data_IF_872593151640
#
_entry.id   IF_872593151640
#
_cell.length_a   1.000
_cell.length_b   1.000
_cell.length_c   1.000
_cell.angle_alpha   90.00
_cell.angle_beta   90.00
_cell.angle_gamma   90.00
#
_symmetry.space_group_name_H-M   'P 1'
#
loop_
_entity.id
_entity.type
_entity.pdbx_description
1 polymer ?
#
# COMPACT_ATOMS: atom_id res chain seq x y z
N UNK A 1 -21.32 7.19 39.74
CA UNK A 1 -20.70 6.12 38.11
C UNK A 1 -20.13 7.26 37.28
N UNK A 2 -19.05 6.82 36.94
CA UNK A 2 -18.04 6.99 36.11
C UNK A 2 -17.15 6.27 35.38
N UNK A 3 -16.94 6.31 33.93
CA UNK A 3 -16.71 5.26 33.15
C UNK A 3 -14.99 5.90 32.65
N UNK A 4 -13.93 6.10 33.62
CA UNK A 4 -12.69 6.59 33.19
C UNK A 4 -11.97 4.80 33.85
N UNK A 5 -11.98 3.81 33.45
CA UNK A 5 -10.74 3.02 32.85
C UNK A 5 -10.78 1.86 31.73
N UNK A 6 -10.27 2.46 30.45
CA UNK A 6 -9.91 1.38 29.11
C UNK A 6 -8.94 2.33 28.11
N UNK A 7 -8.16 3.69 29.05
CA UNK A 7 -6.56 3.60 28.48
C UNK A 7 -5.72 3.01 29.25
N UNK A 8 -5.42 1.84 29.36
CA UNK A 8 -3.60 1.49 29.25
C UNK A 8 -3.29 0.22 28.77
N UNK A 9 -2.33 -0.12 28.41
CA UNK A 9 -1.69 -1.30 27.38
C UNK A 9 -1.97 -1.28 26.11
N UNK A 10 -1.97 -0.61 25.03
CA UNK A 10 -0.97 -1.33 23.56
C UNK A 10 -0.14 -0.48 23.72
N UNK A 11 1.05 -0.29 23.85
CA UNK A 11 2.71 0.26 23.33
C UNK A 11 3.24 -1.06 23.50
N UNK A 12 3.72 -1.41 22.41
CA UNK A 12 5.09 -2.38 22.24
C UNK A 12 4.53 -3.30 21.16
N UNK A 13 4.77 -2.93 19.71
CA UNK A 13 4.80 -3.99 18.18
C UNK A 13 5.62 -2.88 17.21
N UNK A 14 6.65 -2.79 17.81
CA UNK A 14 7.63 -2.74 16.60
C UNK A 14 7.59 -2.95 15.04
N UNK A 15 7.90 -1.96 14.18
CA UNK A 15 7.85 -1.96 12.84
C UNK A 15 8.63 -3.42 12.44
N UNK A 16 8.74 -4.18 10.94
CA UNK A 16 8.98 -4.26 10.05
C UNK A 16 8.85 -5.15 9.33
N UNK A 17 8.89 -4.64 7.65
CA UNK A 17 8.61 -5.51 7.12
C UNK A 17 6.98 -5.47 6.11
N UNK A 18 7.86 -4.17 5.38
CA UNK A 18 6.71 -3.90 3.64
C UNK A 18 7.78 -3.53 2.78
N UNK A 19 8.10 -4.74 1.92
CA UNK A 19 8.34 -4.97 0.49
C UNK A 19 7.75 -5.62 0.00
N UNK A 20 7.39 -5.40 -1.35
CA UNK A 20 7.28 -6.49 -2.40
C UNK A 20 5.40 -7.00 -2.42
N UNK A 21 4.71 -6.02 -3.15
CA UNK A 21 3.96 -7.12 -4.54
C UNK A 21 3.55 -5.77 -5.78
N UNK A 22 4.31 -5.21 -6.15
CA UNK A 22 3.63 -5.49 -7.45
C UNK A 22 2.95 -6.84 -8.05
N UNK A 23 1.87 -6.85 -8.82
CA UNK A 23 1.09 -6.21 -10.09
C UNK A 23 0.01 -6.82 -10.04
N UNK A 24 -0.67 -6.80 -11.18
CA UNK A 24 -1.66 -6.83 -12.27
C UNK A 24 -2.94 -7.95 -11.60
N UNK A 25 -4.32 -7.44 -11.93
CA UNK A 25 -5.05 -7.87 -12.22
C UNK A 25 -6.16 -6.87 -13.06
N UNK A 26 -6.16 -6.68 -13.83
CA UNK A 26 -7.42 -6.09 -15.12
C UNK A 26 -7.80 -7.00 -15.67
N UNK A 27 -9.27 -6.94 -15.95
CA UNK A 27 -9.80 -7.81 -16.90
C UNK A 27 -10.31 -8.82 -16.07
N UNK A 28 -11.69 -9.53 -16.35
CA UNK A 28 -12.70 -9.15 -17.84
C UNK A 28 -14.07 -9.45 -16.87
N UNK A 29 -15.54 -8.68 -17.27
CA UNK A 29 -16.42 -9.55 -17.58
C UNK A 29 -16.83 -10.16 -18.73
N UNK A 30 -17.66 -10.86 -18.21
CA UNK A 30 -18.64 -10.95 -19.55
C UNK A 30 -19.79 -12.87 -19.37
N UNK A 31 -20.90 -12.09 -18.90
CA UNK A 31 -22.27 -12.69 -19.43
C UNK A 31 -22.47 -14.33 -19.13
N UNK A 32 -23.71 -14.37 -18.86
CA UNK A 32 -24.22 -15.54 -18.81
C UNK A 32 -25.13 -16.31 -19.86
N UNK A 33 -25.24 -17.81 -19.65
CA UNK A 33 -26.12 -18.59 -20.31
C UNK A 33 -26.19 -19.62 -20.30
N UNK A 34 -27.45 -19.75 -20.39
CA UNK A 34 -28.59 -20.88 -19.62
C UNK A 34 -28.25 -22.58 -19.55
N UNK A 35 -28.87 -23.14 -18.65
CA UNK A 35 -29.08 -24.24 -18.83
C UNK A 35 -29.98 -24.86 -19.90
N UNK A 36 -29.52 -26.11 -20.49
CA UNK A 36 -30.19 -27.28 -20.99
C UNK A 36 -29.36 -28.38 -20.52
N UNK A 37 -30.62 -29.54 -19.76
CA UNK A 37 -30.37 -31.11 -19.63
C UNK A 37 -30.38 -31.87 -20.53
N UNK A 38 -29.50 -33.03 -20.87
CA UNK A 38 -30.32 -33.73 -21.37
C UNK A 38 -28.69 -35.07 -21.51
N UNK A 39 -28.96 -36.82 -20.97
CA UNK A 39 -28.57 -37.08 -20.20
C UNK A 39 -27.61 -37.72 -21.26
N UNK A 40 -25.83 -37.95 -21.49
CA UNK A 40 -24.97 -38.67 -22.23
C UNK A 40 -24.52 -39.66 -21.41
N UNK A 41 -24.49 -40.63 -21.63
CA UNK A 41 -23.77 -41.90 -21.37
C UNK A 41 -22.53 -41.70 -20.76
N UNK A 42 -21.48 -41.55 -19.77
CA UNK A 42 -20.17 -41.20 -20.05
C UNK A 42 -19.50 -42.20 -19.60
N UNK A 43 -18.44 -43.25 -20.23
CA UNK A 43 -17.82 -44.06 -19.87
C UNK A 43 -17.14 -43.58 -18.06
N UNK A 44 -17.16 -45.15 -17.63
CA UNK A 44 -16.56 -45.18 -16.33
C UNK A 44 -15.14 -44.93 -16.02
N UNK A 45 -14.17 -44.09 -16.88
CA UNK A 45 -12.85 -43.99 -16.28
C UNK A 45 -12.15 -42.76 -16.41
N UNK A 46 -12.45 -41.90 -15.05
CA UNK A 46 -11.73 -41.17 -14.65
C UNK A 46 -11.61 -40.33 -13.61
N UNK A 47 -11.52 -41.11 -12.36
CA UNK A 47 -11.76 -41.15 -10.92
C UNK A 47 -9.71 -41.16 -10.36
N UNK A 48 -9.30 -40.55 -11.16
CA UNK A 48 -8.17 -40.12 -10.51
C UNK A 48 -8.20 -39.29 -9.32
N UNK A 49 -8.84 -39.18 -8.40
CA UNK A 49 -9.41 -38.02 -7.48
C UNK A 49 -7.44 -37.70 -6.94
N UNK A 50 -7.07 -36.66 -7.21
CA UNK A 50 -5.81 -36.47 -6.59
C UNK A 50 -5.50 -36.46 -5.41
N UNK A 51 -5.46 -37.15 -4.44
CA UNK A 51 -5.50 -37.45 -2.74
C UNK A 51 -4.73 -36.53 -2.48
N UNK A 52 -5.35 -35.48 -1.54
CA UNK A 52 -4.02 -34.87 -1.03
C UNK A 52 -3.25 -35.18 0.33
N UNK A 53 -2.14 -34.65 0.16
CA UNK A 53 -0.90 -34.87 1.00
C UNK A 53 -1.22 -35.48 2.45
N UNK A 54 -2.25 -34.96 2.84
CA UNK A 54 -2.96 -35.01 4.00
C UNK A 54 -4.31 -36.16 4.06
N UNK A 55 -5.21 -36.28 3.21
CA UNK A 55 -5.83 -37.04 2.92
C UNK A 55 -4.74 -38.80 3.01
N UNK A 56 -3.81 -38.77 2.53
CA UNK A 56 -3.07 -40.49 2.27
C UNK A 56 -2.62 -40.53 3.72
N UNK A 57 -2.37 -39.53 4.31
CA UNK A 57 -1.76 -39.56 5.71
C UNK A 57 -2.91 -39.67 6.79
N UNK A 58 -3.97 -39.38 7.05
CA UNK A 58 -5.36 -40.04 7.16
C UNK A 58 -5.27 -41.37 7.09
N UNK A 59 -5.35 -41.95 5.97
CA UNK A 59 -6.08 -43.19 5.34
C UNK A 59 -4.55 -43.96 6.12
N UNK A 60 -3.15 -43.97 5.63
CA UNK A 60 -2.75 -44.54 6.53
C UNK A 60 -2.73 -44.70 8.32
N UNK A 61 -2.84 -43.51 8.81
CA UNK A 61 -3.39 -43.41 10.44
C UNK A 61 -4.82 -44.28 10.58
N UNK A 62 -5.53 -44.38 9.90
CA UNK A 62 -6.89 -45.24 9.98
C UNK A 62 -6.46 -46.75 10.21
N UNK A 63 -5.58 -47.51 8.83
CA UNK A 63 -4.90 -48.70 8.93
C UNK A 63 -4.44 -48.74 10.51
N UNK A 64 -4.14 -47.87 11.07
CA UNK A 64 -3.53 -48.38 12.35
C UNK A 64 -2.00 -48.54 12.37
N UNK A 65 -1.34 -47.76 11.22
CA UNK A 65 -0.03 -47.92 11.09
C UNK A 65 0.85 -47.26 12.17
N UNK A 66 1.66 -47.19 12.40
CA UNK A 66 2.70 -46.46 13.71
C UNK A 66 3.12 -44.90 12.40
N UNK A 67 2.68 -43.91 13.85
CA UNK A 67 3.54 -42.18 13.24
C UNK A 67 4.59 -42.28 12.48
N UNK A 68 5.45 -43.11 12.86
CA UNK A 68 6.97 -43.18 12.33
C UNK A 68 7.05 -44.14 11.14
N UNK A 69 6.36 -45.20 10.96
CA UNK A 69 5.95 -45.74 9.43
C UNK A 69 4.97 -44.83 8.34
N UNK A 70 4.19 -44.05 9.03
CA UNK A 70 3.71 -43.45 8.00
C UNK A 70 4.42 -41.92 7.36
N UNK A 71 5.39 -41.44 8.40
CA UNK A 71 5.81 -40.74 8.17
C UNK A 71 7.35 -40.76 6.93
N UNK A 72 7.72 -42.39 7.18
CA UNK A 72 8.56 -43.09 6.26
C UNK A 72 7.72 -42.97 4.74
N UNK A 73 6.78 -43.25 4.97
CA UNK A 73 5.89 -43.78 3.92
C UNK A 73 5.50 -42.36 3.09
N UNK A 74 5.11 -41.32 3.47
CA UNK A 74 4.81 -39.66 2.86
C UNK A 74 5.94 -38.59 2.82
N UNK A 75 7.35 -39.40 3.15
CA UNK A 75 8.57 -38.74 3.07
C UNK A 75 7.96 -37.43 3.88
N UNK A 76 7.56 -37.16 4.96
CA UNK A 76 7.42 -36.32 5.91
C UNK A 76 7.79 -36.74 7.47
N UNK A 77 7.78 -35.55 8.40
CA UNK A 77 8.67 -35.53 9.70
C UNK A 77 6.99 -36.23 10.70
N UNK A 78 7.67 -37.10 11.93
CA UNK A 78 7.03 -37.66 12.59
C UNK A 78 6.13 -36.29 13.12
N UNK A 79 7.12 -35.04 13.01
CA UNK A 79 5.33 -33.88 13.70
C UNK A 79 4.27 -33.37 12.77
N UNK A 80 5.20 -33.53 11.55
CA UNK A 80 3.85 -33.53 10.39
C UNK A 80 2.40 -34.54 10.59
N UNK A 81 3.26 -35.35 10.49
CA UNK A 81 1.98 -36.56 10.83
C UNK A 81 1.23 -36.22 12.17
N UNK A 82 1.63 -35.92 13.27
CA UNK A 82 1.31 -35.68 14.59
C UNK A 82 0.66 -34.32 14.47
N UNK A 83 0.58 -33.53 13.67
CA UNK A 83 -0.10 -32.16 13.56
C UNK A 83 -1.37 -32.79 12.72
N UNK A 84 -1.51 -33.37 11.40
CA UNK A 84 -2.28 -34.29 10.53
C UNK A 84 -3.45 -34.86 12.04
N UNK A 85 -2.91 -35.65 12.43
CA UNK A 85 -3.54 -36.78 13.42
C UNK A 85 -4.34 -36.05 14.16
N UNK A 86 -3.71 -34.57 15.13
CA UNK A 86 -5.04 -33.92 15.70
C UNK A 86 -5.51 -33.09 14.88
N UNK A 87 -5.13 -32.87 13.82
CA UNK A 87 -6.22 -31.53 13.22
C UNK A 87 -7.63 -32.86 12.63
N UNK A 88 -7.36 -33.93 12.21
CA UNK A 88 -8.59 -34.76 12.05
C UNK A 88 -9.18 -35.76 13.51
N UNK A 89 -8.29 -35.25 14.38
CA UNK A 89 -8.97 -36.13 15.75
C UNK A 89 -8.79 -37.54 15.50
N UNK A 90 -7.92 -38.11 15.20
CA UNK A 90 -7.32 -39.33 14.89
C UNK A 90 -6.95 -39.76 16.41
N UNK A 91 -7.32 -40.81 16.72
CA UNK A 91 -6.78 -41.22 18.38
C UNK A 91 -5.29 -41.68 18.19
N UNK A 92 -4.23 -41.13 18.40
CA UNK A 92 -3.38 -41.69 18.40
C UNK A 92 -2.63 -42.08 19.56
N UNK A 93 -1.60 -42.81 19.86
CA UNK A 93 -1.19 -43.24 21.05
C UNK A 93 -0.30 -42.26 21.24
N UNK A 94 -0.78 -41.69 22.32
CA UNK A 94 0.04 -40.31 22.77
C UNK A 94 0.26 -40.10 24.30
N UNK A 95 1.37 -39.76 24.99
CA UNK A 95 1.17 -40.14 26.57
C UNK A 95 1.71 -38.52 26.55
N UNK A 96 0.73 -38.11 27.11
CA UNK A 96 0.71 -36.20 27.08
C UNK A 96 1.40 -35.93 28.64
N UNK A 97 2.80 -35.49 28.26
CA UNK A 97 3.70 -35.38 29.70
C UNK A 97 2.95 -33.76 30.57
N UNK A 98 2.07 -32.80 30.17
CA UNK A 98 1.90 -31.83 30.59
C UNK A 98 0.48 -30.76 30.51
N UNK A 99 -0.06 -31.56 29.49
CA UNK A 99 -1.21 -30.60 28.76
C UNK A 99 -2.10 -31.42 28.33
N UNK A 100 -3.37 -31.11 29.37
CA UNK A 100 -4.19 -31.99 29.90
C UNK A 100 -5.29 -30.99 28.81
N UNK A 101 -6.68 -31.48 28.47
CA UNK A 101 -7.67 -31.16 28.11
C UNK A 101 -8.01 -29.62 28.16
N UNK A 102 -8.21 -29.51 29.90
CA UNK A 102 -8.48 -28.58 30.37
C UNK A 102 -7.23 -26.82 29.76
N UNK A 103 -6.58 -27.10 30.04
CA UNK A 103 -5.23 -26.13 29.34
C UNK A 103 -5.48 -26.18 27.88
N UNK A 104 -6.21 -27.18 26.66
CA UNK A 104 -6.21 -26.46 25.61
C UNK A 104 -7.11 -25.67 25.19
N UNK A 105 -8.21 -25.70 26.02
CA UNK A 105 -9.72 -24.59 26.51
C UNK A 105 -9.75 -23.70 26.79
N UNK A 106 -8.81 -23.21 27.85
CA UNK A 106 -8.10 -22.28 28.09
C UNK A 106 -7.00 -21.41 27.62
N UNK A 107 -6.39 -21.90 26.66
CA UNK A 107 -5.69 -21.65 25.56
C UNK A 107 -6.63 -20.98 24.57
N UNK A 108 -7.48 -22.02 23.73
CA UNK A 108 -8.22 -21.25 23.18
C UNK A 108 -8.99 -20.49 23.32
N UNK A 109 -9.38 -20.05 24.67
CA UNK A 109 -10.23 -18.89 25.40
C UNK A 109 -9.16 -17.83 25.13
N UNK A 110 -8.05 -17.54 25.95
CA UNK A 110 -7.04 -16.65 25.81
C UNK A 110 -6.40 -16.58 24.67
N UNK A 111 -6.62 -17.36 23.04
CA UNK A 111 -6.27 -17.38 22.10
C UNK A 111 -7.94 -16.02 21.25
N UNK A 112 -9.08 -16.54 21.78
CA UNK A 112 -10.07 -15.43 20.92
C UNK A 112 -10.43 -14.37 21.29
N UNK A 113 -9.64 -14.44 22.81
CA UNK A 113 -9.64 -13.07 23.30
C UNK A 113 -8.83 -11.95 22.80
N UNK A 114 -7.76 -13.04 21.93
CA UNK A 114 -6.75 -12.09 21.42
C UNK A 114 -5.02 -11.75 21.70
N UNK A 115 -5.13 -12.95 22.99
CA UNK A 115 -3.65 -12.47 23.76
C UNK A 115 -2.56 -13.33 22.18
N UNK A 116 -1.22 -12.82 22.93
CA UNK A 116 -0.42 -12.83 22.36
C UNK A 116 0.32 -14.35 22.57
N UNK A 117 0.92 -15.31 21.58
CA UNK A 117 1.48 -16.43 21.68
C UNK A 117 2.18 -16.74 23.50
N UNK A 118 3.34 -15.79 23.22
CA UNK A 118 4.08 -15.80 24.26
C UNK A 118 3.49 -16.00 25.38
N UNK A 119 2.96 -14.73 25.77
CA UNK A 119 1.89 -14.45 27.63
C UNK A 119 1.02 -15.71 27.56
N UNK A 120 0.32 -16.52 26.19
CA UNK A 120 -0.51 -17.76 26.85
C UNK A 120 0.64 -19.06 27.55
N UNK A 121 2.08 -18.83 26.56
CA UNK A 121 2.72 -20.01 27.01
C UNK A 121 3.68 -19.56 28.73
N UNK A 122 3.49 -18.06 28.85
CA UNK A 122 4.16 -17.87 29.84
C UNK A 122 2.71 -18.42 31.04
N UNK A 123 1.75 -17.73 30.85
CA UNK A 123 0.16 -18.22 31.92
C UNK A 123 0.35 -19.68 32.24
N UNK A 124 0.62 -20.72 30.76
CA UNK A 124 0.89 -22.01 31.15
C UNK A 124 1.65 -22.98 31.59
N UNK A 125 2.59 -22.21 31.66
CA UNK A 125 4.19 -22.88 31.15
C UNK A 125 4.32 -23.56 30.57
N UNK A 126 3.62 -23.64 29.64
CA UNK A 126 3.91 -24.44 28.20
C UNK A 126 4.72 -23.74 27.05
N UNK A 127 5.81 -24.80 26.18
CA UNK A 127 6.05 -24.34 25.53
C UNK A 127 5.64 -23.18 23.92
N UNK A 128 6.13 -21.99 23.51
CA UNK A 128 5.57 -21.47 22.87
C UNK A 128 5.26 -22.48 21.27
N UNK A 129 5.75 -23.07 20.79
CA UNK A 129 5.39 -24.39 20.14
C UNK A 129 3.77 -25.02 20.28
N UNK A 130 3.70 -25.60 21.40
CA UNK A 130 2.70 -25.99 21.55
C UNK A 130 1.45 -25.54 21.92
N UNK A 131 1.31 -23.96 22.37
CA UNK A 131 0.33 -22.89 22.14
C UNK A 131 0.50 -22.87 20.08
N UNK A 132 1.34 -22.81 19.56
CA UNK A 132 1.40 -22.73 18.16
C UNK A 132 0.54 -23.60 17.39
N UNK A 133 0.74 -25.16 17.76
CA UNK A 133 -0.40 -26.44 17.35
C UNK A 133 -1.49 -26.01 17.88
N UNK A 134 -1.91 -26.09 19.18
CA UNK A 134 -2.83 -25.83 19.33
C UNK A 134 -4.06 -24.66 18.76
N UNK A 135 -3.78 -23.69 18.51
CA UNK A 135 -4.25 -22.60 17.94
C UNK A 135 -4.44 -23.21 16.07
N UNK A 136 -3.15 -24.10 15.42
CA UNK A 136 -3.29 -24.34 14.15
C UNK A 136 -4.26 -25.52 13.60
N UNK A 137 -4.20 -26.33 14.97
CA UNK A 137 -4.69 -27.80 15.38
C UNK A 137 -6.42 -27.31 15.04
N UNK A 138 -7.05 -25.67 15.79
CA UNK A 138 -8.17 -25.38 16.36
C UNK A 138 -8.74 -25.18 15.06
N UNK A 139 -9.79 -25.79 14.58
CA UNK A 139 -10.71 -25.32 13.05
C UNK A 139 -11.07 -23.32 13.27
N UNK A 140 -10.99 -22.57 12.32
CA UNK A 140 -11.59 -21.63 12.27
C UNK A 140 -10.47 -20.47 13.16
N UNK A 141 -10.10 -20.91 14.04
CA UNK A 141 -9.36 -19.72 15.34
C UNK A 141 -8.36 -19.02 15.01
N UNK A 142 -7.84 -19.62 13.80
CA UNK A 142 -6.36 -18.83 13.02
C UNK A 142 -7.15 -17.58 11.54
N UNK A 143 -8.11 -18.23 11.19
CA UNK A 143 -8.58 -16.75 10.90
C UNK A 143 -9.93 -16.15 11.12
N UNK A 144 -10.41 -16.64 12.79
CA UNK A 144 -10.80 -15.45 13.46
C UNK A 144 -9.87 -14.65 14.04
N UNK A 145 -8.71 -14.90 14.00
CA UNK A 145 -7.75 -13.80 14.90
C UNK A 145 -7.16 -12.94 13.69
N UNK A 146 -7.12 -13.92 12.58
CA UNK A 146 -6.51 -12.60 11.49
C UNK A 146 -7.86 -12.02 11.34
N UNK A 147 -8.71 -11.84 10.74
CA UNK A 147 -10.22 -10.85 10.86
C UNK A 147 -10.20 -9.94 12.56
N UNK A 148 -10.07 -10.34 13.28
CA UNK A 148 -9.99 -9.62 14.80
C UNK A 148 -8.30 -9.03 14.66
N UNK A 149 -7.65 -8.89 13.95
CA UNK A 149 -6.10 -8.42 14.33
C UNK A 149 -6.42 -7.09 12.81
N UNK A 150 -7.28 -7.63 11.99
CA UNK A 150 -7.27 -6.82 10.35
C UNK A 150 -8.58 -5.71 11.47
N UNK A 151 -9.56 -6.37 11.98
CA UNK A 151 -10.59 -4.87 12.29
C UNK A 151 -9.73 -4.21 13.66
N UNK A 152 -9.08 -4.67 14.40
CA UNK A 152 -8.36 -3.56 15.49
C UNK A 152 -8.07 -2.93 14.56
N UNK A 153 -6.87 -3.16 13.57
CA UNK A 153 -5.83 -1.94 13.28
C UNK A 153 -7.08 -1.19 12.28
N UNK A 154 -8.19 -1.36 11.60
CA UNK A 154 -8.99 -0.53 11.24
C UNK A 154 -9.43 0.19 12.01
N UNK A 155 -9.97 -0.10 13.17
CA UNK A 155 -10.10 1.11 14.36
C UNK A 155 -9.11 1.86 14.66
N UNK A 156 -7.93 1.12 14.86
CA UNK A 156 -6.95 2.15 15.34
C UNK A 156 -6.36 3.24 14.38
N UNK A 157 -6.10 3.05 13.11
CA UNK A 157 -6.31 4.21 12.50
C UNK A 157 -7.39 4.70 11.95
N UNK A 158 -8.43 4.36 11.71
CA UNK A 158 -9.60 5.44 11.66
C UNK A 158 -9.59 6.22 12.94
N UNK A 159 -9.17 5.84 14.26
CA UNK A 159 -9.25 6.55 15.64
C UNK A 159 -7.75 7.64 15.43
N UNK A 160 -6.72 6.89 14.81
CA UNK A 160 -5.62 8.20 14.19
C UNK A 160 -6.06 9.21 13.62
N UNK A 161 -7.05 8.64 12.47
CA UNK A 161 -6.99 10.39 11.46
C UNK A 161 -8.14 11.30 12.11
N UNK A 162 -8.87 10.53 12.78
CA UNK A 162 -9.85 10.94 13.47
C UNK A 162 -9.19 12.15 14.14
N UNK A 163 -8.71 11.43 15.31
CA UNK A 163 -7.63 12.54 16.14
C UNK A 163 -6.78 13.68 15.66
N UNK A 164 -6.32 12.82 14.63
CA UNK A 164 -4.98 13.98 14.40
C UNK A 164 -6.04 15.30 13.63
N UNK A 165 -7.14 15.26 12.61
CA UNK A 165 -8.10 16.04 12.36
C UNK A 165 -8.45 16.88 13.40
N UNK A 166 -9.24 16.01 14.39
CA UNK A 166 -9.72 16.83 15.76
C UNK A 166 -8.57 17.90 16.46
N UNK A 167 -7.48 17.29 16.55
CA UNK A 167 -6.37 18.16 16.75
C UNK A 167 -5.83 19.09 15.84
N UNK A 168 -6.27 19.58 14.72
CA UNK A 168 -5.85 20.39 13.46
C UNK A 168 -6.83 20.38 12.87
N UNK A 169 -7.58 21.18 12.95
CA UNK A 169 -9.20 21.84 12.45
C UNK A 169 -8.84 22.30 10.87
N UNK A 170 -7.75 23.18 10.74
CA UNK A 170 -7.27 23.62 9.54
C UNK A 170 -6.54 22.64 8.72
N UNK A 171 -6.00 21.50 9.34
CA UNK A 171 -5.42 20.96 8.32
C UNK A 171 -5.39 20.30 6.99
N UNK A 172 -4.87 20.16 5.89
CA UNK A 172 -5.62 20.23 4.37
C UNK A 172 -5.14 18.59 4.64
N UNK A 173 -5.67 17.99 3.24
CA UNK A 173 -5.13 16.56 3.14
C UNK A 173 -3.79 16.22 3.04
N UNK A 174 -3.08 17.23 2.58
CA UNK A 174 -1.83 17.15 2.06
C UNK A 174 -0.89 16.52 3.89
N UNK A 175 -1.20 17.50 4.39
CA UNK A 175 -0.85 17.33 6.08
C UNK A 175 -1.17 16.05 6.71
N UNK A 176 -2.14 15.55 6.46
CA UNK A 176 -3.05 14.52 6.76
C UNK A 176 -1.80 13.24 6.36
N UNK A 177 -1.71 13.16 5.48
CA UNK A 177 -0.97 12.61 4.33
C UNK A 177 0.30 12.14 4.78
N UNK A 178 0.70 13.00 5.28
CA UNK A 178 2.51 13.33 5.92
C UNK A 178 2.33 12.89 6.84
N UNK A 179 1.41 13.22 8.18
CA UNK A 179 1.43 13.30 9.47
C UNK A 179 1.01 11.28 9.71
N UNK A 180 0.26 11.16 8.87
CA UNK A 180 -0.52 9.95 8.95
C UNK A 180 -0.62 9.20 7.99
N UNK A 181 0.49 8.83 7.54
CA UNK A 181 1.09 8.16 6.11
C UNK A 181 0.16 6.71 6.39
N UNK A 182 0.86 5.83 7.27
CA UNK A 182 1.10 4.74 6.89
C UNK A 182 -1.11 4.48 7.08
N UNK A 183 -1.32 4.96 8.18
CA UNK A 183 -2.92 4.77 8.15
C UNK A 183 -3.76 5.25 6.75
N UNK A 184 -3.47 6.65 5.93
CA UNK A 184 -4.02 6.90 5.02
C UNK A 184 -4.02 5.83 3.83
N UNK A 185 -2.37 5.45 3.62
CA UNK A 185 -2.47 4.53 3.04
C UNK A 185 -3.03 2.98 3.28
N UNK A 186 -3.21 2.77 4.35
CA UNK A 186 -3.49 1.58 4.24
C UNK A 186 -5.75 1.44 4.18
N UNK A 187 -5.72 2.57 4.98
CA UNK A 187 -7.60 2.69 4.64
C UNK A 187 -7.64 3.66 3.36
N UNK A 188 -6.97 3.63 2.24
CA UNK A 188 -7.29 4.43 1.21
C UNK A 188 -7.40 3.08 0.35
N UNK A 189 -6.49 2.02 0.66
CA UNK A 189 -6.70 0.98 0.37
C UNK A 189 -7.83 -0.17 0.11
N UNK A 190 -7.87 0.04 1.33
CA UNK A 190 -9.38 -1.14 2.03
C UNK A 190 -10.74 -0.75 3.03
N UNK A 191 -10.73 1.07 2.69
CA UNK A 191 -11.81 1.44 3.47
C UNK A 191 -11.54 3.00 2.14
N UNK A 192 -11.93 3.02 0.92
CA UNK A 192 -11.65 4.39 0.18
C UNK A 192 -13.29 5.59 0.48
N UNK A 193 -13.83 4.64 0.66
CA UNK A 193 -15.55 5.60 1.18
C UNK A 193 -15.70 5.88 2.53
N UNK A 194 -15.30 5.39 3.42
CA UNK A 194 -14.65 5.62 4.64
C UNK A 194 -13.29 7.07 4.66
N UNK A 195 -12.39 6.82 4.38
CA UNK A 195 -11.53 8.48 4.59
C UNK A 195 -11.98 9.26 3.81
N UNK A 196 -13.11 9.15 2.56
CA UNK A 196 -13.10 10.48 1.89
C UNK A 196 -14.55 10.70 2.32
N UNK A 197 -15.43 10.33 3.14
CA UNK A 197 -16.60 10.91 3.97
C UNK A 197 -15.67 11.81 5.14
N UNK A 198 -14.79 11.23 5.49
CA UNK A 198 -14.00 12.27 6.94
C UNK A 198 -13.00 12.75 6.15
N UNK A 199 -12.30 12.83 5.32
CA UNK A 199 -11.37 14.17 4.53
C UNK A 199 -11.70 15.26 4.79
N UNK A 200 -11.07 16.49 4.87
CA UNK A 200 -11.51 17.60 4.82
C UNK A 200 -11.61 17.69 3.30
N UNK A 201 -12.54 19.01 2.94
CA UNK A 201 -12.39 18.80 1.52
C UNK A 201 -11.39 19.30 0.74
N UNK A 202 -11.14 19.07 -0.75
CA UNK A 202 -10.06 19.00 -1.42
C UNK A 202 -9.41 20.00 -1.57
N UNK A 203 -8.55 20.68 -1.19
CA UNK A 203 -8.11 22.01 -2.00
C UNK A 203 -7.82 22.34 -3.61
N UNK A 204 -8.29 23.14 -4.01
CA UNK A 204 -8.21 23.23 -5.33
C UNK A 204 -6.49 23.62 -5.80
N UNK A 205 -6.21 23.13 -6.92
CA UNK A 205 -4.88 23.52 -7.16
C UNK A 205 -4.76 25.05 -7.28
N UNK A 206 -3.46 25.38 -6.03
CA UNK A 206 -3.17 26.36 -6.46
C UNK A 206 -2.50 26.89 -7.61
N UNK A 207 -2.74 27.82 -8.56
CA UNK A 207 -1.79 28.04 -9.97
C UNK A 207 -0.48 29.02 -9.04
N UNK A 208 0.69 28.29 -8.92
CA UNK A 208 1.83 28.63 -8.97
C UNK A 208 2.72 29.49 -10.44
N UNK A 209 2.44 30.85 -10.36
CA UNK A 209 2.99 31.51 -11.18
C UNK A 209 4.67 31.72 -11.34
N UNK A 210 5.40 30.89 -11.67
CA UNK A 210 6.68 30.33 -11.91
C UNK A 210 7.22 31.23 -12.29
N UNK A 211 6.79 32.54 -13.41
CA UNK A 211 7.61 33.82 -13.78
C UNK A 211 6.97 35.11 -13.89
N UNK A 212 7.66 35.67 -12.81
CA UNK A 212 6.95 37.03 -13.11
C UNK A 212 7.27 37.82 -14.16
N UNK A 213 6.84 37.64 -15.27
CA UNK A 213 6.87 38.46 -16.04
C UNK A 213 7.14 39.50 -16.58
N UNK A 214 6.92 40.57 -15.68
CA UNK A 214 7.15 42.29 -15.12
C UNK A 214 8.14 42.44 -15.09
N UNK A 215 8.79 41.63 -13.87
CA UNK A 215 10.41 41.83 -13.60
C UNK A 215 11.41 41.35 -14.73
N UNK A 216 10.62 40.15 -15.20
CA UNK A 216 11.62 39.31 -16.16
C UNK A 216 11.87 40.85 -17.56
N UNK A 217 10.60 41.31 -17.81
CA UNK A 217 11.09 42.08 -19.08
C UNK A 217 11.83 43.39 -18.71
N UNK A 218 11.67 43.76 -17.56
CA UNK A 218 12.94 44.91 -17.28
C UNK A 218 14.48 44.34 -16.85
N UNK A 219 14.55 43.32 -16.52
CA UNK A 219 15.98 42.36 -17.23
C UNK A 219 15.97 42.36 -18.12
N UNK A 220 15.39 41.61 -19.41
CA UNK A 220 15.48 41.19 -20.21
C UNK A 220 16.08 42.70 -21.38
N UNK A 221 15.02 43.89 -21.15
CA UNK A 221 14.87 45.00 -21.64
C UNK A 221 16.26 45.56 -21.60
N UNK A 222 17.12 45.27 -20.11
CA UNK A 222 18.51 45.84 -20.32
C UNK A 222 19.65 44.83 -20.96
N UNK A 223 19.08 43.49 -20.70
CA UNK A 223 20.17 42.94 -21.52
C UNK A 223 19.97 42.76 -22.99
N UNK A 224 18.92 43.14 -23.34
CA UNK A 224 18.82 43.58 -24.97
C UNK A 224 19.59 44.64 -25.78
N UNK A 225 19.26 45.61 -24.57
CA UNK A 225 20.29 46.83 -25.33
C UNK A 225 21.73 46.67 -25.27
N UNK A 226 22.25 46.26 -24.39
CA UNK A 226 23.71 46.01 -23.55
C UNK A 226 24.43 44.84 -25.46
N UNK A 227 23.40 43.70 -25.63
CA UNK A 227 23.91 43.20 -26.91
C UNK A 227 23.92 43.35 -27.89
N UNK A 228 22.72 44.41 -28.25
CA UNK A 228 22.37 45.66 -29.59
C UNK A 228 23.60 46.11 -29.82
N UNK A 229 24.11 47.00 -28.73
CA UNK A 229 24.99 48.05 -28.35
C UNK A 229 26.33 47.04 -28.96
N UNK A 230 26.78 46.18 -28.23
CA UNK A 230 27.86 45.30 -28.83
C UNK A 230 27.80 45.00 -30.43
N UNK A 231 27.29 44.60 -30.65
CA UNK A 231 26.81 43.73 -32.25
C UNK A 231 27.15 44.26 -32.85
N UNK A 232 26.75 46.25 -32.74
CA UNK A 232 26.79 47.22 -33.54
C UNK A 232 26.08 47.03 -35.10
N UNK A 233 25.14 45.90 -35.32
CA UNK A 233 24.53 45.45 -36.60
C UNK A 233 22.76 45.03 -36.55
N UNK A 234 22.64 44.80 -37.84
CA UNK A 234 21.23 44.43 -37.84
C UNK A 234 21.21 42.88 -37.19
N UNK A 235 20.19 42.89 -36.30
CA UNK A 235 20.52 41.59 -35.97
C UNK A 235 18.71 41.40 -35.38
N UNK A 236 18.71 39.61 -35.93
CA UNK A 236 16.99 39.66 -36.19
C UNK A 236 16.54 38.93 -34.45
N UNK A 237 15.07 38.87 -34.48
CA UNK A 237 14.59 38.20 -33.18
C UNK A 237 15.07 37.41 -33.07
N UNK A 238 15.15 36.38 -33.78
CA UNK A 238 15.25 34.83 -33.52
C UNK A 238 16.69 34.33 -32.99
N UNK A 239 17.34 35.27 -34.08
CA UNK A 239 18.77 35.16 -33.70
C UNK A 239 19.24 36.33 -31.92
N UNK A 240 18.67 36.82 -32.02
CA UNK A 240 18.77 37.66 -30.48
C UNK A 240 18.30 37.28 -28.83
N UNK A 241 17.24 36.20 -29.58
CA UNK A 241 16.75 35.17 -28.80
C UNK A 241 17.94 34.21 -28.53
N UNK A 242 18.10 33.55 -29.80
CA UNK A 242 19.59 32.95 -29.46
C UNK A 242 20.67 32.87 -28.88
N UNK A 243 21.13 34.15 -28.68
CA UNK A 243 22.22 34.84 -27.81
C UNK A 243 21.76 34.76 -26.37
N UNK A 244 20.54 35.33 -25.74
CA UNK A 244 19.80 34.94 -24.67
C UNK A 244 19.78 33.82 -24.20
N UNK A 245 20.09 32.65 -25.05
CA UNK A 245 20.04 30.95 -24.39
C UNK A 245 18.67 30.70 -25.09
N UNK A 246 18.40 30.89 -26.38
CA UNK A 246 17.29 29.89 -26.96
C UNK A 246 16.02 29.71 -26.39
N UNK A 247 15.86 30.55 -25.14
CA UNK A 247 14.57 29.97 -24.62
C UNK A 247 12.78 30.68 -25.08
N UNK A 248 12.92 31.00 -26.59
CA UNK A 248 11.67 31.23 -26.92
C UNK A 248 10.91 32.58 -26.83
N UNK A 249 11.68 33.38 -25.72
CA UNK A 249 11.00 34.66 -25.02
C UNK A 249 10.29 35.52 -25.78
N UNK A 250 11.12 36.04 -26.66
CA UNK A 250 10.86 36.81 -27.63
C UNK A 250 10.10 36.45 -28.85
N UNK A 251 10.28 35.32 -29.07
CA UNK A 251 9.56 34.86 -30.02
C UNK A 251 7.53 34.33 -29.60
N UNK A 252 8.40 33.16 -28.51
CA UNK A 252 6.38 32.39 -27.94
C UNK A 252 5.95 33.62 -26.91
N UNK A 253 6.75 34.18 -26.04
CA UNK A 253 6.09 35.02 -25.25
C UNK A 253 6.53 36.35 -25.23
N UNK A 254 6.28 36.91 -26.58
CA UNK A 254 6.15 38.31 -27.13
C UNK A 254 5.19 39.13 -26.40
N UNK A 255 3.79 38.63 -26.13
CA UNK A 255 2.90 39.56 -25.33
C UNK A 255 3.07 40.01 -24.16
N UNK A 256 4.02 39.04 -23.87
CA UNK A 256 4.08 39.14 -21.68
C UNK A 256 5.87 40.03 -21.68
N UNK A 257 6.07 40.71 -22.63
CA UNK A 257 7.57 41.44 -22.83
C UNK A 257 7.38 42.77 -23.45
N UNK A 258 6.47 43.73 -23.02
CA UNK A 258 6.21 44.73 -23.92
C UNK A 258 7.71 45.50 -24.64
N UNK A 259 8.08 46.02 -23.10
CA UNK A 259 9.22 46.79 -22.62
C UNK A 259 10.50 46.44 -23.42
N UNK A 260 10.81 44.90 -23.71
CA UNK A 260 11.82 44.65 -24.33
C UNK A 260 11.57 44.55 -25.63
N UNK A 261 10.45 44.11 -25.90
CA UNK A 261 10.22 44.57 -27.12
C UNK A 261 10.32 46.25 -28.12
N UNK A 262 9.98 46.77 -27.22
CA UNK A 262 9.82 48.50 -27.71
C UNK A 262 11.59 48.76 -27.66
N UNK A 263 12.31 48.30 -26.25
CA UNK A 263 13.75 48.67 -27.03
C UNK A 263 14.03 48.62 -28.10
N UNK A 264 14.11 47.25 -28.17
CA UNK A 264 14.66 46.20 -29.43
C UNK A 264 13.89 46.97 -30.54
N UNK A 265 13.20 47.03 -30.95
CA UNK A 265 12.18 48.21 -32.15
C UNK A 265 12.53 49.62 -32.35
N UNK A 266 12.71 50.31 -31.23
CA UNK A 266 13.72 51.68 -31.31
C UNK A 266 15.03 51.46 -31.64
N UNK A 267 15.85 50.57 -30.92
CA UNK A 267 17.69 50.20 -31.38
C UNK A 267 17.79 49.86 -32.48
N UNK A 268 16.90 48.76 -32.94
CA UNK A 268 16.87 48.64 -34.34
C UNK A 268 16.80 49.51 -35.15
N UNK A 269 15.82 50.65 -35.22
CA UNK A 269 15.44 51.87 -36.14
C UNK A 269 16.79 52.94 -36.02
N UNK A 270 17.03 52.52 -35.17
CA UNK A 270 18.37 53.70 -34.76
C UNK A 270 19.57 53.77 -36.08
N UNK A 271 20.11 51.74 -35.36
CA UNK A 271 20.86 51.64 -36.77
C UNK A 271 20.62 51.41 -38.38
N UNK A 272 19.14 51.44 -38.28
CA UNK A 272 18.95 51.06 -39.72
C UNK A 272 19.05 53.01 -40.36
N UNK A 273 19.00 53.96 -39.49
CA UNK A 273 19.27 55.26 -39.82
C UNK A 273 20.71 55.34 -39.96
N UNK A 274 21.78 54.44 -38.77
CA UNK A 274 22.95 55.60 -39.14
C UNK A 274 23.33 54.24 -40.16
N UNK A 275 23.16 53.20 -40.39
CA UNK A 275 23.77 52.58 -41.97
C UNK A 275 23.41 53.66 -43.43
N UNK A 276 22.14 54.02 -43.06
CA UNK A 276 21.55 54.70 -44.29
C UNK A 276 22.47 56.33 -44.91
N UNK A 277 23.38 56.58 -43.07
CA UNK A 277 24.06 58.00 -43.52
C UNK A 277 24.71 57.78 -43.87
N UNK A 278 25.50 56.69 -43.62
CA UNK A 278 27.23 55.90 -43.85
C UNK A 278 27.67 55.36 -45.66
N UNK A 279 26.45 55.38 -46.41
CA UNK A 279 26.16 54.98 -47.92
C UNK A 279 26.11 56.32 -48.08
#
# INVERSE_FOLDING_TARGET
>A
MSPLIFFSLCKLFTARDTKLFRSSLKANLITSVRFDLLPVSIPLTLIQRDVTLEQRCCDLLYRGISMENVGLHIGKSRCYVKTVALKYNIPVKLKPKKITENIKLHVIQLARKGFHRKEIARRFNISKGSVEIIISTTSGLVDFRKKCKFESKRRSYKCQIIRFIQNNPYACRQDIKRSCSNAFFWLYQRCPSWLECHLPAANKPKCVIRVDWAIRDKILSKEVAFIIEEQGGTITRTQLDRILGGHGWLTKNKKRLPLTLDVFSRLTKEIDKVNILSE
#
